data_IF_355913144435
#
_entry.id   IF_355913144435
#
_cell.length_a   1.000
_cell.length_b   1.000
_cell.length_c   1.000
_cell.angle_alpha   90.00
_cell.angle_beta   90.00
_cell.angle_gamma   90.00
#
_symmetry.space_group_name_H-M   'P 1'
#
loop_
_entity.id
_entity.type
_entity.pdbx_description
1 polymer ?
#
# COMPACT_ATOMS: atom_id res chain seq x y z
N UNK A 1 -20.39 -22.25 6.54
CA UNK A 1 -19.76 -21.96 7.71
C UNK A 1 -20.01 -20.20 7.56
N UNK A 2 -20.80 -19.46 8.42
CA UNK A 2 -21.99 -18.56 8.17
C UNK A 2 -20.61 -17.68 9.74
N UNK A 3 -20.16 -16.24 9.08
CA UNK A 3 -19.80 -15.36 10.25
C UNK A 3 -20.87 -14.10 10.64
N UNK A 4 -21.92 -14.29 10.89
CA UNK A 4 -22.61 -13.61 11.53
C UNK A 4 -21.56 -12.49 12.90
N UNK A 5 -21.75 -11.49 12.53
CA UNK A 5 -21.44 -10.55 13.82
C UNK A 5 -22.70 -10.28 14.73
N UNK A 6 -22.66 -10.64 15.82
CA UNK A 6 -24.01 -10.60 16.11
C UNK A 6 -23.94 -8.66 17.09
N UNK A 7 -24.58 -7.96 17.04
CA UNK A 7 -25.44 -7.34 17.88
C UNK A 7 -26.71 -7.17 18.41
N UNK A 8 -27.81 -6.90 19.11
CA UNK A 8 -28.75 -7.36 19.07
C UNK A 8 -29.19 -6.35 19.40
N UNK A 9 -30.99 -6.15 19.15
CA UNK A 9 -31.86 -5.71 19.44
C UNK A 9 -32.52 -4.22 18.92
N UNK A 10 -32.89 -4.53 17.04
CA UNK A 10 -33.73 -3.73 16.64
C UNK A 10 -33.87 -4.44 15.49
N UNK A 11 -34.95 -5.41 15.47
CA UNK A 11 -35.53 -6.41 14.56
C UNK A 11 -36.69 -5.80 13.27
N UNK A 12 -36.86 -4.73 13.42
CA UNK A 12 -38.15 -4.31 12.85
C UNK A 12 -38.42 -2.59 12.07
N UNK A 13 -36.79 -2.58 11.67
CA UNK A 13 -37.15 -1.03 10.84
C UNK A 13 -36.41 -1.56 9.67
N UNK A 14 -36.43 -2.73 8.84
CA UNK A 14 -35.81 -2.60 6.82
C UNK A 14 -37.08 -2.18 6.19
N UNK A 15 -36.31 -1.05 5.67
CA UNK A 15 -37.16 -0.09 4.77
C UNK A 15 -37.67 -1.41 3.43
N UNK A 16 -38.63 -1.13 3.29
CA UNK A 16 -39.38 -2.02 1.58
C UNK A 16 -38.80 -2.41 0.61
N UNK A 17 -37.57 -1.78 -0.01
CA UNK A 17 -37.18 -1.90 -0.91
C UNK A 17 -35.42 -2.37 -1.05
N UNK A 18 -35.18 -3.63 -0.65
CA UNK A 18 -34.04 -4.57 -1.49
C UNK A 18 -34.02 -5.19 -2.42
N UNK A 19 -33.37 -4.89 -3.80
CA UNK A 19 -33.21 -5.69 -4.83
C UNK A 19 -32.23 -6.53 -4.55
N UNK A 20 -32.32 -7.82 -4.63
CA UNK A 20 -31.19 -8.78 -4.19
C UNK A 20 -30.68 -9.01 -6.00
N UNK A 21 -29.52 -8.67 -5.87
CA UNK A 21 -28.75 -9.36 -7.22
C UNK A 21 -27.69 -10.88 -6.87
N UNK A 22 -27.85 -11.50 -8.12
CA UNK A 22 -26.96 -12.95 -8.01
C UNK A 22 -25.82 -12.79 -8.73
N UNK A 23 -24.43 -12.47 -8.38
CA UNK A 23 -23.34 -12.48 -9.46
C UNK A 23 -22.91 -13.70 -9.39
N UNK A 24 -22.65 -14.51 -10.46
CA UNK A 24 -21.53 -15.74 -10.66
C UNK A 24 -20.38 -15.24 -11.25
N UNK A 25 -19.19 -16.05 -10.50
CA UNK A 25 -17.91 -16.07 -11.36
C UNK A 25 -17.59 -17.22 -12.02
N UNK A 26 -16.80 -17.78 -13.48
CA UNK A 26 -16.46 -18.78 -13.51
C UNK A 26 -15.07 -19.34 -12.89
N UNK A 27 -14.79 -18.31 -12.26
CA UNK A 27 -13.47 -19.11 -11.51
C UNK A 27 -13.53 -18.79 -10.00
N UNK A 28 -12.75 -19.18 -8.98
CA UNK A 28 -13.03 -18.89 -7.46
C UNK A 28 -11.78 -17.41 -7.55
N UNK A 29 -10.96 -17.31 -8.59
CA UNK A 29 -9.53 -15.98 -8.78
C UNK A 29 -11.04 -14.93 -8.83
N UNK A 30 -11.50 -15.19 -9.85
CA UNK A 30 -12.64 -13.82 -10.17
C UNK A 30 -13.52 -13.60 -9.44
N UNK A 31 -13.88 -14.59 -8.29
CA UNK A 31 -14.83 -14.56 -7.50
C UNK A 31 -14.43 -13.58 -6.51
N UNK A 32 -13.55 -13.77 -5.76
CA UNK A 32 -12.81 -12.85 -4.74
C UNK A 32 -11.74 -11.80 -4.86
N UNK A 33 -11.24 -11.53 -6.62
CA UNK A 33 -11.69 -10.20 -7.08
C UNK A 33 -12.67 -9.01 -6.97
N UNK A 34 -13.70 -10.25 -7.68
CA UNK A 34 -15.38 -9.30 -7.35
C UNK A 34 -15.64 -8.85 -6.07
N UNK A 35 -15.75 -10.31 -5.14
CA UNK A 35 -16.09 -9.51 -3.48
C UNK A 35 -14.96 -8.24 -3.11
N UNK A 36 -13.24 -8.18 -3.19
CA UNK A 36 -12.72 -7.28 -3.02
C UNK A 36 -13.29 -6.29 -3.54
N UNK A 37 -13.58 -5.85 -5.20
CA UNK A 37 -13.82 -4.58 -6.03
C UNK A 37 -15.44 -4.16 -4.99
N UNK A 38 -16.52 -5.04 -4.56
CA UNK A 38 -17.66 -4.49 -4.55
C UNK A 38 -17.43 -4.44 -2.78
N UNK A 39 -16.48 -4.79 -2.05
CA UNK A 39 -16.34 -4.01 -0.63
C UNK A 39 -15.65 -2.83 -0.36
N UNK A 40 -14.45 -2.65 -1.56
CA UNK A 40 -13.93 -1.50 -1.41
C UNK A 40 -14.82 -0.17 -2.22
N UNK A 41 -15.49 -0.72 -2.64
CA UNK A 41 -16.89 0.12 -3.29
C UNK A 41 -17.58 0.51 -2.35
N UNK A 42 -17.98 -0.11 -1.43
CA UNK A 42 -19.00 -0.21 -0.33
C UNK A 42 -18.29 0.65 0.74
N UNK A 43 -17.25 0.40 1.07
CA UNK A 43 -16.63 1.08 2.29
C UNK A 43 -15.98 2.32 1.47
N UNK A 44 -15.03 2.94 0.62
CA UNK A 44 -14.79 3.93 0.25
C UNK A 44 -15.53 5.24 0.73
N UNK A 45 -17.19 5.50 0.34
CA UNK A 45 -17.39 6.30 1.10
C UNK A 45 -17.08 6.98 2.31
N UNK A 46 -16.94 5.63 3.44
CA UNK A 46 -16.66 5.86 4.84
C UNK A 46 -14.94 5.29 5.39
N UNK A 47 -14.45 5.56 4.29
CA UNK A 47 -13.01 5.41 4.25
C UNK A 47 -12.27 4.31 4.45
N UNK A 48 -12.69 3.21 3.92
CA UNK A 48 -12.51 2.20 3.82
C UNK A 48 -12.09 1.48 2.78
N UNK A 49 -11.69 0.19 2.44
CA UNK A 49 -11.48 0.16 1.48
C UNK A 49 -10.44 0.51 0.71
N UNK A 50 -9.06 0.49 1.58
CA UNK A 50 -7.67 1.01 1.69
C UNK A 50 -7.00 0.32 0.69
N UNK A 51 -6.61 -0.78 0.80
CA UNK A 51 -6.22 -1.64 0.41
C UNK A 51 -6.44 -2.03 -0.71
N UNK A 52 -5.63 -1.81 -2.36
CA UNK A 52 -6.07 -1.77 -3.68
C UNK A 52 -7.10 -0.24 -4.25
N UNK A 53 -6.70 0.85 -3.46
CA UNK A 53 -7.56 1.88 -3.90
C UNK A 53 -6.22 2.58 -4.79
N UNK A 54 -6.90 3.64 -5.42
CA UNK A 54 -5.96 4.12 -5.97
C UNK A 54 -5.60 5.27 -4.85
N UNK A 55 -4.22 5.58 -4.84
CA UNK A 55 -3.05 6.65 -3.75
C UNK A 55 -4.06 7.94 -4.05
N UNK A 56 -4.46 8.48 -5.20
CA UNK A 56 -5.11 9.68 -5.63
C UNK A 56 -6.53 9.74 -4.46
N UNK A 57 -7.59 9.13 -4.71
CA UNK A 57 -8.46 8.69 -4.02
C UNK A 57 -7.93 8.67 -2.80
N UNK A 58 -7.52 7.53 -1.87
CA UNK A 58 -7.47 7.81 -0.47
C UNK A 58 -6.78 8.98 0.04
N UNK A 59 -5.94 9.71 -0.78
CA UNK A 59 -5.38 11.16 -0.40
C UNK A 59 -6.75 11.83 -0.10
N UNK A 60 -7.40 12.07 -1.15
CA UNK A 60 -8.37 12.81 -1.84
C UNK A 60 -9.78 12.21 -0.43
N UNK A 61 -10.47 11.43 -0.17
CA UNK A 61 -11.10 10.95 0.84
C UNK A 61 -10.39 11.24 2.32
N UNK A 62 -9.12 11.58 2.22
CA UNK A 62 -8.21 11.92 3.73
C UNK A 62 -8.45 13.22 4.46
N UNK A 63 -7.98 14.20 3.23
CA UNK A 63 -8.00 15.63 2.90
C UNK A 63 -8.87 16.13 3.89
N UNK A 64 -10.16 15.80 3.88
CA UNK A 64 -11.24 15.96 5.28
C UNK A 64 -10.92 16.25 6.58
N UNK A 65 -9.90 15.26 6.91
CA UNK A 65 -9.46 15.11 8.32
C UNK A 65 -8.05 16.05 8.62
N UNK A 66 -7.38 16.37 7.49
CA UNK A 66 -6.19 17.38 7.66
C UNK A 66 -5.39 17.13 6.62
N UNK A 67 -4.07 17.60 6.27
CA UNK A 67 -3.11 17.65 5.21
C UNK A 67 -1.85 16.45 6.04
N UNK A 68 -1.89 15.23 5.20
CA UNK A 68 -1.20 14.90 5.25
C UNK A 68 -0.23 14.40 4.38
N UNK A 69 1.45 13.99 4.70
CA UNK A 69 2.38 14.05 3.40
C UNK A 69 2.25 12.55 2.92
N UNK A 70 1.48 11.15 3.54
CA UNK A 70 1.21 10.20 2.83
C UNK A 70 -0.51 10.12 3.47
N UNK A 71 -0.81 8.85 3.19
CA UNK A 71 -1.82 8.04 3.12
C UNK A 71 -1.94 8.18 5.14
N UNK A 72 -3.05 7.93 5.78
CA UNK A 72 -2.90 7.85 7.33
C UNK A 72 -2.13 6.27 7.90
N UNK A 73 -2.65 5.38 6.78
CA UNK A 73 -2.25 4.10 7.28
C UNK A 73 -0.99 4.31 7.00
N UNK A 74 -0.29 4.66 6.48
CA UNK A 74 1.85 4.80 5.84
C UNK A 74 2.35 5.56 7.33
N UNK A 75 1.56 6.49 7.89
CA UNK A 75 1.74 7.62 8.59
C UNK A 75 1.96 6.85 9.78
N UNK A 76 0.72 6.04 10.29
CA UNK A 76 0.83 5.29 11.37
C UNK A 76 1.50 4.36 11.55
N UNK A 77 1.80 3.54 10.84
CA UNK A 77 2.97 2.58 10.10
C UNK A 77 4.36 3.35 10.97
N UNK A 78 4.62 4.23 9.99
CA UNK A 78 5.85 4.47 10.50
C UNK A 78 6.18 5.03 11.41
N UNK A 79 5.37 5.63 11.96
CA UNK A 79 4.99 6.55 13.98
C UNK A 79 5.47 5.19 14.71
N UNK A 80 5.16 4.34 14.74
CA UNK A 80 4.73 2.86 15.55
C UNK A 80 5.94 2.79 15.27
N UNK A 81 7.02 2.49 13.99
CA UNK A 81 8.19 1.46 13.61
C UNK A 81 8.99 2.50 14.58
N UNK A 82 8.69 4.30 14.18
CA UNK A 82 10.12 5.13 14.76
C UNK A 82 9.54 5.46 16.51
N UNK A 83 8.72 5.12 17.01
CA UNK A 83 8.62 4.93 18.10
C UNK A 83 9.42 3.54 19.29
N UNK A 84 9.19 2.20 18.43
CA UNK A 84 9.61 1.03 18.89
C UNK A 84 10.57 0.30 17.86
N UNK A 85 10.69 0.48 16.88
CA UNK A 85 11.18 -0.90 15.84
C UNK A 85 12.03 -0.27 15.35
N UNK A 86 12.99 0.99 15.05
CA UNK A 86 14.22 1.15 14.99
C UNK A 86 15.30 0.66 15.00
N UNK A 87 15.37 -0.28 16.36
CA UNK A 87 16.67 -0.66 16.34
C UNK A 87 16.07 -2.50 15.88
N UNK A 88 15.02 -2.74 16.00
CA UNK A 88 14.09 -4.25 16.03
C UNK A 88 15.35 -4.94 14.63
N UNK A 89 15.71 -5.92 15.30
CA UNK A 89 17.02 -6.83 14.05
C UNK A 89 15.94 -7.03 12.71
N UNK A 90 16.12 -7.00 11.53
CA UNK A 90 15.42 -7.53 10.42
C UNK A 90 14.60 -6.86 10.06
N UNK A 91 14.14 -5.28 10.70
CA UNK A 91 12.96 -4.88 10.03
C UNK A 91 12.71 -4.73 8.66
N UNK A 92 11.63 -4.84 8.20
CA UNK A 92 10.85 -4.80 6.82
C UNK A 92 11.72 -6.15 6.12
N UNK A 93 12.62 -6.82 6.49
CA UNK A 93 13.36 -8.10 6.15
C UNK A 93 12.44 -9.41 6.52
N UNK A 94 12.17 -9.48 7.93
CA UNK A 94 11.61 -10.64 8.69
C UNK A 94 9.76 -10.57 8.22
N UNK A 95 9.34 -10.99 8.37
CA UNK A 95 8.16 -11.40 8.20
C UNK A 95 7.51 -11.45 9.11
N UNK A 96 6.19 -10.10 9.56
CA UNK A 96 5.43 -10.22 10.41
C UNK A 96 4.34 -11.28 10.55
N UNK A 97 3.43 -11.48 11.52
CA UNK A 97 2.66 -12.64 11.85
C UNK A 97 1.13 -12.58 10.93
N UNK A 98 1.18 -13.47 9.65
CA UNK A 98 0.45 -13.11 8.83
C UNK A 98 -1.00 -13.03 8.66
N UNK A 99 -1.85 -13.77 9.86
CA UNK A 99 -2.77 -13.96 10.56
C UNK A 99 -3.27 -12.75 10.85
N UNK A 100 -2.49 -11.73 11.50
CA UNK A 100 -2.56 -10.36 12.06
C UNK A 100 -2.35 -8.93 11.30
N UNK A 101 -1.78 -9.65 10.38
CA UNK A 101 -1.45 -8.57 9.00
C UNK A 101 -2.98 -8.41 8.43
N UNK A 102 -3.45 -9.66 8.23
CA UNK A 102 -5.21 -9.78 7.54
C UNK A 102 -5.81 -9.14 8.49
N UNK A 103 -6.05 -9.52 9.85
CA UNK A 103 -6.73 -8.80 10.62
C UNK A 103 -6.51 -7.12 10.39
N UNK A 104 -5.69 -6.87 10.78
CA UNK A 104 -5.52 -5.22 10.63
C UNK A 104 -5.58 -4.84 8.91
N UNK A 105 -5.68 -5.27 7.95
CA UNK A 105 -5.86 -5.27 6.87
C UNK A 105 -6.91 -4.76 6.40
N UNK A 106 -7.97 -6.21 7.12
CA UNK A 106 -9.95 -5.79 6.99
C UNK A 106 -9.99 -5.30 8.34
N UNK A 107 -9.49 -4.58 9.07
CA UNK A 107 -9.98 -3.60 9.61
C UNK A 107 -9.66 -2.10 9.35
N UNK A 108 -9.04 -1.86 8.96
CA UNK A 108 -8.56 -0.75 7.78
C UNK A 108 -9.35 -0.69 6.00
N UNK A 109 -9.52 -1.97 5.70
CA UNK A 109 -10.43 -1.89 4.51
C UNK A 109 -12.22 -1.67 5.29
N UNK A 110 -12.51 -1.83 6.24
CA UNK A 110 -13.77 -1.48 6.96
C UNK A 110 -14.10 -0.30 7.19
N UNK A 111 -12.66 0.43 6.83
CA UNK A 111 -13.16 2.21 7.83
C UNK A 111 -12.54 2.35 9.18
N UNK A 112 -12.24 1.06 9.74
CA UNK A 112 -11.58 1.41 11.06
C UNK A 112 -10.50 2.01 10.95
N UNK A 113 -9.91 2.35 12.40
CA UNK A 113 -8.73 3.22 12.72
C UNK A 113 -7.88 2.15 13.56
N UNK A 114 -7.47 1.37 13.53
CA UNK A 114 -7.01 0.13 14.29
C UNK A 114 -5.45 0.68 15.05
N UNK A 115 -5.70 1.10 16.54
CA UNK A 115 -4.45 1.42 16.90
C UNK A 115 -3.01 0.28 16.81
N UNK A 116 -1.90 0.55 16.60
CA UNK A 116 -0.70 -0.18 17.40
C UNK A 116 -0.27 0.07 18.44
N UNK A 117 -1.06 -1.15 19.14
CA UNK A 117 -0.99 -1.13 21.05
C UNK A 117 0.83 -1.67 21.31
N UNK A 118 1.36 -1.71 22.58
CA UNK A 118 2.25 -1.44 23.07
C UNK A 118 2.53 -3.55 23.00
N UNK A 119 1.85 -4.05 22.64
CA UNK A 119 2.08 -5.33 22.28
C UNK A 119 2.18 -6.03 20.67
N UNK A 120 1.94 -5.09 20.22
CA UNK A 120 2.06 -5.39 18.46
C UNK A 120 3.22 -5.60 17.72
N UNK A 121 3.11 -6.86 17.52
CA UNK A 121 4.79 -7.29 16.93
C UNK A 121 4.95 -5.79 15.68
N UNK A 122 6.22 -5.56 15.52
CA UNK A 122 7.01 -4.55 14.74
C UNK A 122 6.95 -5.69 13.16
N UNK A 123 7.32 -6.32 12.99
CA UNK A 123 7.85 -6.97 12.03
C UNK A 123 6.52 -7.25 11.38
N UNK A 124 5.05 -7.13 12.15
CA UNK A 124 3.68 -7.14 11.48
C UNK A 124 3.30 -5.88 11.07
N UNK A 125 3.54 -4.82 12.00
CA UNK A 125 3.15 -3.18 11.35
C UNK A 125 4.27 -2.95 10.12
N UNK A 126 5.60 -3.49 10.08
CA UNK A 126 6.56 -3.50 8.55
C UNK A 126 5.57 -4.46 7.54
N UNK A 127 5.14 -5.28 8.01
CA UNK A 127 4.85 -6.10 7.00
C UNK A 127 3.45 -5.66 6.23
N UNK A 128 2.42 -4.79 7.14
CA UNK A 128 1.23 -4.05 6.44
C UNK A 128 1.75 -2.95 6.11
N UNK A 129 2.88 -1.82 5.92
CA UNK A 129 3.29 -1.02 5.12
C UNK A 129 3.98 -1.89 3.88
N UNK A 130 4.32 -2.72 3.84
CA UNK A 130 4.96 -3.12 2.39
C UNK A 130 3.77 -3.60 1.66
N UNK A 131 2.77 -4.47 2.38
CA UNK A 131 1.25 -4.77 2.01
C UNK A 131 0.74 -3.71 1.02
N UNK A 132 0.20 -2.65 2.35
CA UNK A 132 -0.71 -1.32 1.21
C UNK A 132 0.19 -0.83 0.04
N UNK A 133 1.80 -0.66 0.02
CA UNK A 133 2.66 -0.33 -0.74
C UNK A 133 2.44 -1.12 -2.53
N UNK A 134 2.96 -2.48 -1.95
CA UNK A 134 2.36 -3.82 -3.32
C UNK A 134 0.75 -3.52 -3.78
N UNK A 135 0.42 -3.51 -2.68
CA UNK A 135 -1.35 -3.41 -3.52
C UNK A 135 -1.89 -2.21 -4.19
N UNK A 136 -1.25 -1.11 -3.92
CA UNK A 136 -1.91 -0.29 -4.84
C UNK A 136 -1.75 -0.44 -6.28
N UNK A 137 -3.30 -0.31 -7.28
CA UNK A 137 -3.23 -0.27 -8.54
C UNK A 137 -2.02 0.07 -9.14
N UNK A 138 -1.70 0.99 -8.86
CA UNK A 138 -0.06 1.33 -9.58
C UNK A 138 0.86 1.39 -8.77
N UNK A 139 1.77 1.14 -9.08
CA UNK A 139 3.08 1.23 -8.04
C UNK A 139 3.31 3.00 -7.53
N UNK A 140 4.12 3.34 -6.88
CA UNK A 140 4.63 4.74 -5.99
C UNK A 140 5.04 5.33 -7.14
N UNK A 141 5.64 4.57 -7.44
CA UNK A 141 5.99 5.67 -9.30
C UNK A 141 5.18 4.36 -10.28
N UNK A 142 4.71 5.67 -11.26
CA UNK A 142 3.53 5.05 -11.95
C UNK A 142 3.70 4.19 -12.97
N UNK A 143 3.50 3.16 -13.81
CA UNK A 143 4.09 2.39 -14.79
C UNK A 143 4.42 3.22 -15.85
N UNK A 144 3.87 4.41 -16.50
CA UNK A 144 4.22 5.46 -17.32
C UNK A 144 5.04 6.05 -17.05
N UNK A 145 6.36 5.72 -15.97
CA UNK A 145 7.65 6.63 -15.28
C UNK A 145 8.88 5.84 -15.55
N UNK A 146 8.42 4.20 -15.59
CA UNK A 146 9.39 2.81 -15.34
C UNK A 146 10.43 2.92 -16.10
N UNK A 147 10.20 3.08 -17.40
CA UNK A 147 11.06 2.89 -18.37
C UNK A 147 12.36 4.32 -17.75
N UNK A 148 12.12 5.58 -17.81
CA UNK A 148 12.66 6.93 -17.40
C UNK A 148 13.15 6.84 -16.08
N UNK A 149 12.74 5.95 -14.84
CA UNK A 149 13.17 5.91 -14.11
C UNK A 149 14.49 4.46 -13.57
N UNK A 150 14.07 3.39 -14.76
CA UNK A 150 15.25 2.52 -15.11
C UNK A 150 16.44 2.95 -15.74
N UNK A 151 16.47 4.09 -16.48
CA UNK A 151 17.25 4.52 -17.22
C UNK A 151 17.97 5.45 -16.77
N UNK A 152 17.30 6.42 -15.94
CA UNK A 152 18.39 6.91 -14.60
C UNK A 152 18.75 5.91 -13.60
N UNK A 153 18.69 4.92 -13.51
CA UNK A 153 19.41 4.07 -12.50
C UNK A 153 20.69 3.45 -13.28
N UNK A 154 20.77 3.26 -14.52
CA UNK A 154 21.68 3.20 -15.72
C UNK A 154 22.72 3.81 -15.64
N UNK A 155 22.39 4.83 -15.25
CA UNK A 155 22.74 6.13 -15.44
C UNK A 155 23.60 6.54 -14.28
N UNK A 156 23.24 6.27 -13.46
CA UNK A 156 23.44 6.79 -11.76
C UNK A 156 24.98 5.85 -11.73
N UNK A 157 24.77 4.65 -12.14
CA UNK A 157 25.88 3.48 -12.16
C UNK A 157 27.21 4.10 -13.31
N UNK A 158 27.47 4.72 -14.64
CA UNK A 158 27.72 5.21 -15.24
C UNK A 158 28.41 5.90 -14.74
N UNK A 159 27.44 6.96 -14.97
CA UNK A 159 27.89 8.40 -14.40
C UNK A 159 26.67 9.38 -13.52
N UNK A 160 27.66 9.17 -11.85
CA UNK A 160 26.62 9.82 -11.21
C UNK A 160 26.20 10.84 -11.13
N UNK A 161 26.40 11.87 -11.25
CA UNK A 161 26.33 13.40 -11.96
C UNK A 161 25.26 13.49 -12.49
N UNK A 162 25.58 13.00 -13.62
CA UNK A 162 23.80 13.03 -14.94
C UNK A 162 23.23 12.26 -14.58
N UNK A 163 23.31 10.95 -14.40
CA UNK A 163 22.29 10.33 -13.64
C UNK A 163 21.61 10.33 -12.51
N UNK A 164 22.04 11.54 -11.56
CA UNK A 164 21.48 12.11 -10.17
C UNK A 164 20.43 13.44 -10.70
N UNK A 165 21.55 14.25 -11.64
CA UNK A 165 20.59 15.37 -12.70
C UNK A 165 19.06 14.52 -13.44
N UNK A 166 19.28 13.49 -14.13
CA UNK A 166 18.15 13.19 -15.01
C UNK A 166 16.89 12.38 -13.63
N UNK A 167 17.82 11.98 -13.01
CA UNK A 167 16.30 11.60 -10.89
C UNK A 167 15.53 12.63 -11.13
N UNK A 168 16.64 14.06 -10.87
CA UNK A 168 15.65 14.65 -9.94
C UNK A 168 14.85 15.70 -11.29
N UNK A 169 15.36 15.49 -12.60
CA UNK A 169 14.21 15.81 -13.52
C UNK A 169 13.09 14.89 -13.39
N UNK A 170 12.99 13.25 -13.41
CA UNK A 170 11.89 12.96 -13.59
C UNK A 170 11.50 12.89 -12.14
N UNK A 171 11.56 13.03 -10.88
CA UNK A 171 10.83 13.36 -9.55
C UNK A 171 9.99 14.51 -9.94
N UNK A 172 10.11 15.50 -10.90
CA UNK A 172 9.66 16.87 -10.98
C UNK A 172 8.42 16.18 -11.94
N UNK A 173 8.58 15.26 -12.61
CA UNK A 173 7.34 15.08 -13.70
C UNK A 173 6.36 14.13 -12.56
N UNK A 174 6.86 13.58 -11.28
CA UNK A 174 5.59 12.50 -11.13
C UNK A 174 4.75 13.14 -10.62
N UNK A 175 3.24 12.77 -10.41
CA UNK A 175 2.08 13.22 -9.77
C UNK A 175 2.15 13.97 -8.57
N UNK A 176 1.69 14.73 -7.84
CA UNK A 176 1.89 15.46 -6.33
C UNK A 176 1.72 14.59 -5.37
N UNK A 177 0.81 13.53 -5.42
CA UNK A 177 0.66 12.90 -4.21
C UNK A 177 1.71 11.37 -4.34
N UNK A 178 1.99 10.63 -5.40
CA UNK A 178 3.10 10.03 -5.49
C UNK A 178 4.15 10.60 -5.27
N UNK A 179 4.67 11.73 -5.62
CA UNK A 179 6.23 12.25 -4.95
C UNK A 179 6.30 12.75 -3.49
N UNK A 180 4.86 12.79 -2.84
CA UNK A 180 4.83 12.93 -1.61
C UNK A 180 4.58 12.23 -0.91
N UNK A 181 4.33 10.65 -1.09
CA UNK A 181 4.58 9.33 -0.76
C UNK A 181 5.68 9.25 -0.89
N UNK A 182 6.46 8.87 -2.07
CA UNK A 182 7.60 8.73 -2.22
C UNK A 182 8.79 9.31 -1.48
N UNK A 183 8.66 10.45 -1.23
CA UNK A 183 9.58 11.62 -0.55
C UNK A 183 9.57 11.11 0.90
N UNK A 184 7.92 10.77 1.58
CA UNK A 184 7.64 10.45 2.95
C UNK A 184 8.60 8.82 2.87
N UNK A 185 8.57 8.05 2.32
CA UNK A 185 8.82 6.59 2.51
C UNK A 185 10.47 6.12 2.05
N UNK A 186 10.96 7.90 1.67
CA UNK A 186 12.55 7.49 1.37
C UNK A 186 13.19 8.53 2.71
N UNK A 187 12.20 9.31 3.58
CA UNK A 187 12.84 9.90 4.32
C UNK A 187 12.98 9.01 5.49
N UNK A 188 11.60 8.16 5.59
CA UNK A 188 11.60 7.37 6.65
C UNK A 188 12.34 5.99 6.63
N UNK A 189 12.94 5.84 5.71
CA UNK A 189 14.31 4.57 5.44
C UNK A 189 15.49 4.96 5.59
N UNK A 190 15.72 6.38 5.36
CA UNK A 190 16.71 6.85 5.31
C UNK A 190 17.21 7.02 6.89
N UNK A 191 15.92 7.61 7.94
CA UNK A 191 15.75 7.04 9.69
C UNK A 191 15.61 5.88 9.73
N UNK A 192 15.69 4.54 9.48
CA UNK A 192 15.62 3.29 9.33
C UNK A 192 16.77 2.79 9.23
N UNK A 193 17.88 3.12 8.27
CA UNK A 193 18.71 3.02 7.85
C UNK A 193 20.25 3.18 8.62
N UNK A 194 19.66 4.50 9.28
CA UNK A 194 20.89 5.51 10.01
C UNK A 194 20.68 4.40 11.62
N UNK A 195 20.03 3.43 11.72
CA UNK A 195 20.30 2.33 13.01
C UNK A 195 20.87 1.08 12.24
N UNK A 196 21.13 1.01 10.96
CA UNK A 196 22.10 -0.52 10.58
C UNK A 196 22.69 -1.16 10.89
N UNK A 197 23.67 -0.57 12.29
CA UNK A 197 24.51 -1.23 12.90
C UNK A 197 23.74 -1.97 14.08
N UNK A 198 22.64 -1.99 14.00
CA UNK A 198 21.69 -2.57 15.12
C UNK A 198 21.03 -3.44 14.50
N UNK A 199 19.90 -2.72 13.86
CA UNK A 199 18.96 -3.37 13.07
C UNK A 199 19.24 -4.37 11.68
N UNK A 200 20.62 -4.45 11.22
CA UNK A 200 21.13 -4.51 10.19
C UNK A 200 20.58 -4.60 8.75
N UNK A 201 19.74 -3.37 8.39
CA UNK A 201 19.24 -3.00 7.23
C UNK A 201 19.54 -1.65 6.76
N UNK A 202 21.15 -1.81 6.03
CA UNK A 202 21.32 -1.06 5.01
C UNK A 202 20.82 -0.35 4.21
N UNK A 203 20.93 0.58 3.13
CA UNK A 203 20.55 1.16 2.36
C UNK A 203 20.29 0.12 0.92
N UNK A 204 20.96 -0.84 0.90
CA UNK A 204 21.35 -1.83 0.07
C UNK A 204 19.99 -2.94 0.26
N UNK A 205 20.15 -3.12 1.75
CA UNK A 205 18.86 -4.23 2.43
C UNK A 205 17.67 -3.32 1.45
N UNK A 206 17.32 -2.81 2.62
CA UNK A 206 15.96 -1.89 2.42
C UNK A 206 15.68 -1.51 0.60
N UNK A 207 16.56 -1.34 -0.01
CA UNK A 207 16.82 -1.37 -1.84
C UNK A 207 16.45 -2.15 -2.16
N UNK A 208 16.66 -3.60 -1.39
CA UNK A 208 15.82 -4.61 -2.33
C UNK A 208 15.07 -5.23 -1.77
N UNK A 209 14.13 -4.80 -0.69
CA UNK A 209 12.67 -4.88 -0.19
C UNK A 209 11.67 -4.29 -0.56
N UNK A 210 11.97 -3.05 -0.56
CA UNK A 210 11.79 -1.93 -1.01
C UNK A 210 11.63 -1.66 -2.62
N UNK A 211 12.34 -1.51 -3.11
CA UNK A 211 12.36 -1.57 -4.58
C UNK A 211 10.74 -2.50 -5.55
N UNK A 212 10.57 -3.32 -5.40
CA UNK A 212 9.88 -4.42 -5.83
C UNK A 212 8.47 -4.00 -5.43
N UNK A 213 8.05 -2.90 -4.33
CA UNK A 213 6.65 -2.18 -3.66
C UNK A 213 6.54 -0.93 -4.56
N UNK A 214 7.49 -0.22 -4.55
CA UNK A 214 7.66 0.72 -5.03
C UNK A 214 7.48 1.30 -6.92
N UNK A 215 8.40 0.61 -7.50
CA UNK A 215 9.07 0.13 -8.91
C UNK A 215 8.65 -1.17 -9.82
N UNK A 216 7.85 -1.29 -10.22
CA UNK A 216 7.36 -2.43 -10.90
C UNK A 216 6.93 -2.07 -12.23
N UNK A 217 7.28 -3.39 -12.94
CA UNK A 217 6.97 -3.18 -14.85
C UNK A 217 5.23 -3.74 -14.44
N UNK A 218 5.07 -3.28 -15.69
CA UNK A 218 3.36 -3.33 -15.71
C UNK A 218 3.30 -4.64 -16.39
N UNK A 219 2.65 -5.78 -15.11
CA UNK A 219 2.48 -7.37 -15.81
C UNK A 219 1.54 -7.11 -16.67
N UNK A 220 1.18 -7.25 -18.41
CA UNK A 220 0.48 -7.18 -19.31
C UNK A 220 -0.36 -8.82 -19.15
N UNK A 221 -1.60 -8.76 -18.82
CA UNK A 221 -2.52 -10.19 -18.68
C UNK A 221 -2.18 -10.79 -20.35
N UNK A 222 -1.34 -11.83 -20.35
CA UNK A 222 -1.27 -12.99 -21.61
C UNK A 222 -2.48 -12.90 -22.38
N UNK A 223 -4.04 -12.40 -21.53
CA UNK A 223 -5.27 -12.52 -22.76
C UNK A 223 -5.49 -10.72 -23.01
N UNK A 224 -4.79 -10.03 -22.68
CA UNK A 224 -5.18 -8.55 -22.83
C UNK A 224 -3.94 -8.53 -23.78
N UNK A 225 -2.80 -9.46 -24.19
CA UNK A 225 -1.86 -9.54 -25.87
C UNK A 225 -2.89 -9.95 -26.61
N UNK A 226 -3.71 -11.23 -26.64
CA UNK A 226 -4.26 -11.47 -27.41
C UNK A 226 -5.41 -10.61 -28.29
N UNK A 227 -6.06 -9.76 -27.45
CA UNK A 227 -6.87 -8.84 -28.14
C UNK A 227 -5.96 -7.57 -28.29
N UNK A 228 -5.07 -7.79 -28.28
CA UNK A 228 -4.36 -6.19 -29.03
C UNK A 228 -3.96 -6.01 -30.50
N UNK A 229 -4.58 -6.76 -31.44
CA UNK A 229 -4.31 -7.24 -33.34
C UNK A 229 -5.24 -7.47 -33.80
N UNK A 230 -5.90 -5.53 -33.68
CA UNK A 230 -6.92 -5.64 -35.17
C UNK A 230 -5.77 -4.05 -35.57
#
# INVERSE_FOLDING_TARGET
MDYICAQGGDRDRMTANHETYLLMASAQNDMEDWVKTIRRVIWAPFGGGIFGQRLEDTVRYERRYGTHMAPTLVEQCADFIRQRGLKEEGLFRLPGQANLVKELQEAFDCGEKPLFDSNTDVHTVASLLKLYLRELPEPVIPYAKYDEFLSCAKLFTKEQESGMKELVKQMKTLPPVNFNLLKYICRFLDEVQSYSDVNKMSVQNLGTVFGPNILRPKVENPMTIMEGNF
#
